data_IF_724303941753
#
_entry.id   IF_724303941753
#
_cell.length_a   1.000
_cell.length_b   1.000
_cell.length_c   1.000
_cell.angle_alpha   90.00
_cell.angle_beta   90.00
_cell.angle_gamma   90.00
#
_symmetry.space_group_name_H-M   'P 1'
#
loop_
_entity.id
_entity.type
_entity.pdbx_description
1 polymer ?
#
# COMPACT_ATOMS: atom_id res chain seq x y z
N UNK A 1 0.91 25.11 -8.48
CA UNK A 1 1.39 23.10 -8.59
C UNK A 1 -0.29 23.33 -8.40
N UNK A 2 -0.67 22.56 -8.65
CA UNK A 2 -2.29 22.56 -8.59
C UNK A 2 -2.19 21.61 -6.97
N UNK A 3 -3.43 22.29 -6.19
CA UNK A 3 -3.78 21.26 -5.05
C UNK A 3 -3.99 20.46 -5.04
N UNK A 4 -3.82 19.25 -4.48
CA UNK A 4 -4.41 17.96 -4.03
C UNK A 4 -5.82 18.02 -3.78
N UNK A 5 -6.60 19.14 -3.42
CA UNK A 5 -8.04 19.37 -3.38
C UNK A 5 -8.49 19.35 -4.84
N UNK A 6 -7.69 19.84 -5.57
CA UNK A 6 -8.10 20.25 -7.40
C UNK A 6 -8.39 18.44 -7.55
N UNK A 7 -7.41 18.06 -7.67
CA UNK A 7 -7.51 16.39 -8.33
C UNK A 7 -8.21 16.11 -7.94
N UNK A 8 -8.98 16.25 -6.59
CA UNK A 8 -9.79 15.41 -5.78
C UNK A 8 -11.61 16.08 -6.94
N UNK A 9 -11.65 17.07 -6.78
CA UNK A 9 -12.72 17.69 -7.56
C UNK A 9 -12.84 17.33 -9.06
N UNK A 10 -11.39 17.50 -9.72
CA UNK A 10 -11.63 16.87 -10.70
C UNK A 10 -11.91 15.48 -11.40
N UNK A 11 -11.59 14.56 -10.06
CA UNK A 11 -12.08 13.11 -10.37
C UNK A 11 -13.70 13.05 -10.20
N UNK A 12 -14.18 13.82 -9.10
CA UNK A 12 -15.73 13.87 -9.54
C UNK A 12 -16.38 14.29 -10.54
N UNK A 13 -15.69 15.38 -11.34
CA UNK A 13 -15.81 15.93 -12.17
C UNK A 13 -16.07 14.74 -13.80
N UNK A 14 -14.49 13.77 -13.39
CA UNK A 14 -14.55 12.79 -14.58
C UNK A 14 -15.33 11.66 -14.23
N UNK A 15 -15.44 11.18 -13.38
CA UNK A 15 -16.63 9.99 -12.98
C UNK A 15 -17.58 10.42 -12.71
N UNK A 16 -18.17 11.58 -12.82
CA UNK A 16 -19.87 12.23 -12.43
C UNK A 16 -20.04 11.81 -11.24
N UNK A 17 -19.36 12.29 -10.45
CA UNK A 17 -19.99 11.61 -8.73
C UNK A 17 -19.81 13.05 -7.77
N UNK A 18 -20.15 13.14 -6.65
CA UNK A 18 -20.37 14.15 -5.87
C UNK A 18 -19.88 13.34 -4.32
N UNK A 19 -19.66 14.06 -3.19
CA UNK A 19 -19.23 13.72 -2.16
C UNK A 19 -20.68 12.72 -1.50
N UNK A 20 -21.75 13.19 -2.14
CA UNK A 20 -23.39 12.52 -1.63
C UNK A 20 -23.54 10.75 -2.37
N UNK A 21 -22.75 11.45 -3.49
CA UNK A 21 -23.31 9.76 -4.43
C UNK A 21 -21.63 9.02 -4.60
N UNK A 22 -20.52 9.47 -3.76
CA UNK A 22 -19.14 8.85 -3.25
C UNK A 22 -18.51 9.48 -2.25
N UNK A 23 -19.13 9.20 -1.06
CA UNK A 23 -18.76 9.37 0.16
C UNK A 23 -17.53 9.19 0.54
N UNK A 24 -16.06 9.10 -0.24
CA UNK A 24 -15.30 8.67 0.14
C UNK A 24 -14.59 10.35 0.52
N UNK A 25 -13.34 9.74 1.25
CA UNK A 25 -12.31 11.17 1.79
C UNK A 25 -11.41 11.02 1.41
N UNK A 26 -10.56 12.36 0.57
CA UNK A 26 -9.54 12.40 0.37
C UNK A 26 -8.66 13.00 1.42
N UNK A 27 -7.40 12.49 2.09
CA UNK A 27 -6.54 12.88 3.25
C UNK A 27 -5.14 13.51 2.67
N UNK A 28 -4.70 14.53 2.40
CA UNK A 28 -3.60 14.81 2.11
C UNK A 28 -2.24 14.14 3.00
N UNK A 29 -1.15 14.05 3.13
CA UNK A 29 -0.45 13.95 4.03
C UNK A 29 0.65 13.52 3.71
N UNK A 30 1.83 13.36 4.08
CA UNK A 30 3.27 12.93 4.46
C UNK A 30 3.10 11.40 4.60
N UNK A 31 3.48 10.15 4.42
CA UNK A 31 3.43 9.20 5.19
C UNK A 31 4.48 8.97 6.11
N UNK A 32 5.21 10.29 6.50
CA UNK A 32 6.43 9.87 7.47
C UNK A 32 6.11 10.92 8.31
N UNK A 33 5.28 11.60 7.61
CA UNK A 33 4.80 12.88 9.26
C UNK A 33 4.15 12.36 10.25
N UNK A 34 4.78 12.37 11.48
CA UNK A 34 3.91 11.16 12.34
C UNK A 34 2.90 12.52 12.96
N UNK A 35 2.35 13.52 12.68
CA UNK A 35 1.04 14.26 12.48
C UNK A 35 0.22 13.57 11.86
N UNK A 36 0.33 13.13 10.31
CA UNK A 36 -0.66 12.33 9.62
C UNK A 36 -0.60 10.77 10.16
N UNK A 37 0.71 10.45 10.49
CA UNK A 37 0.28 8.78 10.74
C UNK A 37 1.38 8.65 11.35
N UNK A 38 1.43 7.89 13.18
CA UNK A 38 2.69 7.67 13.47
C UNK A 38 2.49 6.24 13.92
N UNK A 39 3.92 5.73 13.42
CA UNK A 39 3.73 4.32 14.12
C UNK A 39 3.48 4.08 15.31
N UNK A 40 2.27 2.84 15.73
CA UNK A 40 1.89 2.73 16.49
C UNK A 40 1.46 0.88 16.42
N UNK A 41 1.44 0.06 18.01
CA UNK A 41 1.51 -1.55 17.87
C UNK A 41 0.41 -1.61 17.11
N UNK A 42 0.34 -3.26 16.76
CA UNK A 42 -1.16 -3.37 16.46
C UNK A 42 -2.17 -3.34 17.29
N UNK A 43 -3.86 -3.59 17.48
CA UNK A 43 -4.34 -3.33 17.98
C UNK A 43 -4.72 -4.79 18.20
N UNK A 44 -5.08 -5.35 19.86
CA UNK A 44 -5.60 -6.61 19.83
C UNK A 44 -6.75 -6.62 20.62
N UNK A 45 -7.53 -5.32 21.02
CA UNK A 45 -8.60 -5.36 21.70
C UNK A 45 -9.22 -4.34 21.19
N UNK A 46 -10.36 -3.75 20.39
CA UNK A 46 -10.94 -2.40 19.93
C UNK A 46 -11.10 -1.53 20.72
N UNK A 47 -10.41 -0.14 20.30
CA UNK A 47 -10.16 0.62 20.82
C UNK A 47 -11.67 1.00 21.83
N UNK A 48 -11.19 1.49 23.06
CA UNK A 48 -12.47 2.44 23.92
C UNK A 48 -12.75 3.67 23.05
N UNK A 49 -12.18 4.39 22.36
CA UNK A 49 -12.68 5.51 21.56
C UNK A 49 -13.86 5.28 20.68
N UNK A 50 -14.30 6.22 20.34
CA UNK A 50 -15.21 6.13 19.35
C UNK A 50 -14.71 6.36 17.77
N UNK A 51 -15.18 5.53 16.77
CA UNK A 51 -14.80 6.18 15.83
C UNK A 51 -14.86 7.66 14.79
N UNK A 52 -13.73 8.26 14.70
CA UNK A 52 -14.00 9.72 14.50
C UNK A 52 -15.13 10.07 12.87
N UNK A 53 -15.35 11.01 13.08
CA UNK A 53 -16.40 10.98 11.58
C UNK A 53 -15.30 11.25 10.58
N UNK A 54 -15.17 10.21 10.02
CA UNK A 54 -14.70 9.71 8.44
C UNK A 54 -14.59 11.47 7.31
N UNK A 55 -15.60 12.25 7.61
CA UNK A 55 -15.72 13.38 6.86
C UNK A 55 -15.03 14.65 7.14
N UNK A 56 -14.65 14.79 8.40
CA UNK A 56 -13.57 15.41 8.82
C UNK A 56 -12.39 15.56 9.13
N UNK A 57 -11.88 13.78 8.56
CA UNK A 57 -10.38 13.73 8.97
C UNK A 57 -9.34 14.51 8.28
N UNK A 58 -8.35 15.30 8.42
CA UNK A 58 -6.87 15.43 8.44
C UNK A 58 -6.11 15.15 8.45
N UNK A 59 -6.60 13.72 8.92
CA UNK A 59 -4.76 13.07 9.30
C UNK A 59 -5.58 11.37 9.21
N UNK A 60 -4.69 10.22 9.32
CA UNK A 60 -4.81 8.98 9.90
C UNK A 60 -4.75 8.50 11.23
N UNK A 61 -4.26 9.43 12.15
CA UNK A 61 -4.31 8.98 13.19
C UNK A 61 -5.17 9.08 14.00
N UNK A 62 -6.33 9.82 13.66
CA UNK A 62 -7.61 9.23 14.48
C UNK A 62 -8.43 8.06 13.79
N UNK A 63 -7.89 7.06 13.01
CA UNK A 63 -8.36 6.14 12.44
C UNK A 63 -7.83 4.76 12.60
N UNK A 64 -6.65 4.85 14.03
CA UNK A 64 -5.85 3.95 14.65
C UNK A 64 -6.79 2.59 14.83
N UNK A 65 -6.26 1.42 15.01
CA UNK A 65 -7.06 0.36 15.50
C UNK A 65 -9.24 0.15 14.46
N UNK A 66 -9.31 1.05 13.89
CA UNK A 66 -10.55 1.03 13.21
C UNK A 66 -10.64 1.04 11.70
N UNK A 67 -9.60 0.50 10.94
CA UNK A 67 -9.62 0.00 9.62
C UNK A 67 -9.91 -1.58 9.64
N UNK A 68 -10.77 -1.70 8.60
CA UNK A 68 -10.83 -3.02 7.85
C UNK A 68 -9.95 -3.36 7.34
N UNK A 69 -10.40 -2.38 5.79
CA UNK A 69 -9.07 -2.77 4.93
C UNK A 69 -8.25 -1.69 4.52
N UNK A 70 -7.25 -1.88 4.69
CA UNK A 70 -6.03 -0.83 3.75
C UNK A 70 -5.70 -1.62 1.93
N UNK A 71 -6.17 -1.07 1.17
CA UNK A 71 -5.90 -1.42 -0.31
C UNK A 71 -4.30 -0.23 -0.70
N UNK A 72 -3.67 -0.94 -0.78
CA UNK A 72 -2.21 -0.22 -1.29
C UNK A 72 -1.55 -1.42 -2.22
N UNK A 73 -1.74 -0.46 -3.72
CA UNK A 73 -0.73 -0.82 -4.60
C UNK A 73 -0.17 -0.20 -5.22
N UNK A 74 1.31 -0.06 -5.81
CA UNK A 74 2.44 0.12 -6.41
C UNK A 74 2.66 1.38 -5.49
N UNK A 75 2.56 1.26 -4.44
CA UNK A 75 3.15 1.95 -3.46
C UNK A 75 4.55 1.66 -2.83
N UNK A 76 4.76 0.63 -1.80
CA UNK A 76 5.89 0.34 -1.26
C UNK A 76 7.26 0.35 -1.94
N UNK A 77 7.32 0.17 -3.55
CA UNK A 77 8.28 0.23 -4.54
C UNK A 77 8.95 1.38 -4.93
N UNK A 78 8.54 2.53 -4.68
CA UNK A 78 8.48 4.06 -3.97
C UNK A 78 9.80 4.31 -3.38
N UNK A 79 10.08 3.19 -2.23
CA UNK A 79 10.77 3.68 -1.02
C UNK A 79 11.90 2.49 -0.83
N UNK A 80 12.98 2.82 -0.34
CA UNK A 80 13.63 1.47 0.28
C UNK A 80 13.65 0.79 1.32
N UNK A 81 14.08 -0.22 1.71
CA UNK A 81 13.75 -1.39 2.65
C UNK A 81 13.36 -0.84 4.13
N UNK A 82 14.06 0.43 5.09
CA UNK A 82 13.78 1.20 6.16
C UNK A 82 12.53 1.92 6.02
N UNK A 83 12.19 2.82 4.87
CA UNK A 83 10.93 3.48 4.99
C UNK A 83 9.69 2.55 4.73
N UNK A 84 10.01 1.44 3.57
CA UNK A 84 8.93 0.29 3.60
C UNK A 84 8.87 -0.50 5.20
N UNK A 85 9.59 -0.71 5.88
CA UNK A 85 9.04 -1.10 7.00
C UNK A 85 8.47 -0.01 8.65
N UNK A 86 8.82 0.96 7.35
CA UNK A 86 8.40 2.10 8.63
C UNK A 86 6.81 2.25 8.29
N UNK A 87 6.73 2.06 6.93
CA UNK A 87 5.09 2.60 6.16
C UNK A 87 4.83 1.44 6.69
N UNK A 88 4.91 -0.03 6.70
CA UNK A 88 4.26 -1.25 7.00
C UNK A 88 3.50 -1.18 8.06
N UNK A 89 4.81 -0.57 8.99
CA UNK A 89 4.38 -0.40 10.82
C UNK A 89 3.26 0.39 11.28
N UNK A 90 3.23 1.44 10.55
CA UNK A 90 2.27 2.74 10.09
C UNK A 90 1.03 2.83 10.51
N UNK A 91 0.63 1.55 8.96
CA UNK A 91 -0.33 1.14 8.62
C UNK A 91 -0.68 0.06 9.44
N UNK A 92 0.00 -0.93 9.85
CA UNK A 92 -0.72 -1.96 10.74
C UNK A 92 -1.03 -1.37 11.86
N UNK A 93 -0.76 -0.28 12.60
CA UNK A 93 -1.25 -0.03 13.44
C UNK A 93 -3.27 1.08 13.52
N UNK A 94 -2.94 0.83 12.11
CA UNK A 94 -4.59 1.12 11.05
C UNK A 94 -5.45 0.02 11.60
N UNK A 95 -5.13 -0.95 11.33
CA UNK A 95 -6.12 -2.13 11.37
C UNK A 95 -6.59 -2.34 12.34
N UNK A 96 -8.17 -2.54 12.59
CA UNK A 96 -9.07 -3.47 13.41
C UNK A 96 -8.69 -4.41 14.00
N UNK A 97 -8.77 -4.85 15.25
CA UNK A 97 -8.39 -6.31 15.39
C UNK A 97 -9.81 -7.23 15.36
N UNK A 98 -10.49 -6.78 14.16
CA UNK A 98 -11.19 -7.65 13.87
C UNK A 98 -11.02 -8.88 12.94
N UNK A 99 -11.54 -9.85 13.08
CA UNK A 99 -11.49 -10.87 12.34
C UNK A 99 -11.43 -10.84 11.01
N UNK A 100 -10.71 -10.67 9.97
CA UNK A 100 -10.61 -10.20 8.34
C UNK A 100 -10.13 -8.90 8.48
N UNK A 101 -9.81 -8.35 9.03
CA UNK A 101 -9.04 -7.36 8.96
C UNK A 101 -7.55 -6.86 7.72
N UNK A 102 -7.55 -6.36 6.93
CA UNK A 102 -6.32 -6.76 6.08
C UNK A 102 -5.85 -5.65 5.50
N UNK A 103 -4.32 -5.90 4.69
CA UNK A 103 -3.82 -5.05 4.33
C UNK A 103 -3.37 -5.99 2.87
N UNK A 104 -3.59 -4.85 2.05
CA UNK A 104 -4.19 -5.61 0.25
C UNK A 104 -3.69 -4.87 -0.63
N UNK A 105 -3.02 -5.51 -1.68
CA UNK A 105 -2.71 -5.00 -3.40
C UNK A 105 -1.16 -5.36 -3.80
N UNK A 106 -0.78 -4.98 -4.57
CA UNK A 106 0.01 -5.75 -6.19
C UNK A 106 1.66 -4.47 -5.58
N UNK A 107 2.69 -5.40 -5.35
CA UNK A 107 3.70 -4.48 -5.03
C UNK A 107 4.37 -5.14 -5.84
N UNK A 108 5.74 -4.82 -6.80
CA UNK A 108 6.49 -5.29 -7.45
C UNK A 108 7.84 -5.21 -6.31
N UNK A 109 8.57 -6.20 -5.95
CA UNK A 109 9.81 -6.72 -5.53
C UNK A 109 11.14 -6.02 -6.07
N UNK A 110 12.23 -5.36 -5.70
CA UNK A 110 13.28 -4.98 -6.33
C UNK A 110 14.11 -6.35 -6.38
N UNK A 111 14.68 -6.42 -7.56
CA UNK A 111 15.49 -8.08 -8.13
C UNK A 111 16.93 -8.10 -7.33
N UNK A 112 17.46 -7.06 -6.62
CA UNK A 112 18.50 -6.76 -5.58
C UNK A 112 18.17 -7.14 -4.54
N UNK A 113 18.96 -7.68 -3.87
CA UNK A 113 18.70 -8.22 -1.80
C UNK A 113 18.27 -9.15 -2.47
N UNK A 114 18.87 -10.66 -1.91
CA UNK A 114 18.34 -11.79 -0.67
C UNK A 114 17.11 -11.97 -0.47
N UNK A 115 16.13 -11.78 -0.97
CA UNK A 115 14.53 -12.18 -0.78
C UNK A 115 13.86 -12.24 -1.67
N UNK A 116 14.09 -12.41 -3.35
CA UNK A 116 13.15 -12.58 -4.34
C UNK A 116 13.55 -13.95 -4.94
N UNK A 117 12.84 -15.48 -4.50
CA UNK A 117 12.46 -16.57 -5.10
C UNK A 117 11.81 -15.95 -6.33
N UNK A 118 12.45 -15.68 -7.92
CA UNK A 118 11.65 -15.32 -8.61
C UNK A 118 10.73 -16.30 -8.86
N UNK A 119 9.66 -16.36 -9.22
CA UNK A 119 8.58 -16.49 -10.30
C UNK A 119 9.94 -16.94 -11.83
N UNK A 120 10.59 -18.20 -11.71
CA UNK A 120 11.07 -18.49 -13.17
C UNK A 120 10.34 -18.96 -14.01
N UNK A 121 9.75 -17.73 -15.02
CA UNK A 121 9.76 -17.97 -15.94
C UNK A 121 10.99 -19.05 -16.51
N UNK A 122 10.61 -20.07 -16.73
CA UNK A 122 11.30 -21.16 -17.57
C UNK A 122 11.51 -20.50 -19.05
N UNK A 123 12.57 -20.44 -19.25
CA UNK A 123 13.39 -20.60 -20.49
C UNK A 123 13.69 -21.39 -20.91
N UNK A 124 12.67 -22.26 -21.89
CA UNK A 124 12.88 -23.56 -22.26
C UNK A 124 14.53 -23.69 -23.06
N UNK A 125 15.37 -24.27 -22.16
CA UNK A 125 16.43 -25.16 -22.77
C UNK A 125 16.33 -24.73 -24.02
N UNK A 126 17.33 -23.71 -24.99
CA UNK A 126 17.80 -23.80 -26.64
C UNK A 126 18.70 -25.35 -26.37
N UNK A 127 18.15 -26.33 -27.78
CA UNK A 127 18.69 -27.40 -28.45
C UNK A 127 19.99 -27.24 -28.37
N UNK A 128 20.63 -28.12 -27.62
CA UNK A 128 22.00 -28.30 -27.99
C UNK A 128 22.62 -28.59 -29.20
N UNK A 129 23.43 -27.70 -29.69
CA UNK A 129 23.96 -28.50 -31.46
C UNK A 129 24.96 -29.24 -31.20
N UNK A 130 24.63 -30.46 -32.07
CA UNK A 130 25.67 -31.59 -31.88
C UNK A 130 27.12 -31.35 -32.48
N UNK A 131 27.87 -31.61 -31.62
CA UNK A 131 29.39 -32.02 -31.72
C UNK A 131 30.00 -32.25 -32.79
N UNK A 132 30.50 -31.79 -34.15
CA UNK A 132 30.72 -32.85 -34.98
C UNK A 132 32.57 -33.42 -34.56
N UNK A 133 32.66 -34.64 -34.65
CA UNK A 133 33.77 -35.36 -34.48
C UNK A 133 34.89 -34.89 -35.04
N UNK A 134 35.37 -34.61 -34.58
CA UNK A 134 37.02 -34.78 -35.15
C UNK A 134 37.52 -36.27 -36.17
N UNK A 135 37.52 -35.72 -37.52
CA UNK A 135 38.27 -36.75 -38.44
C UNK A 135 39.67 -36.73 -38.07
N UNK A 136 40.63 -37.66 -38.59
CA UNK A 136 42.43 -37.58 -38.60
C UNK A 136 42.99 -36.89 -39.20
#
# INVERSE_FOLDING_TARGET
>A
MQSATEYWDLGHRLFRSTSESFPAKFVPGDVFDPAHITVTPPFYAPPVDTLPDLSALTSLNPSRGHVSAIHSSAFFHLFDEEKQEHIARAMGGLLSPEPGSIILGTHSASRNLNGIYGQSSERSPKAAEPKKASQT
#
